data_IF_315469005408
#
_entry.id   IF_315469005408
#
_cell.length_a   1.000
_cell.length_b   1.000
_cell.length_c   1.000
_cell.angle_alpha   90.00
_cell.angle_beta   90.00
_cell.angle_gamma   90.00
#
_symmetry.space_group_name_H-M   'P 1'
#
loop_
_entity.id
_entity.type
_entity.pdbx_description
1 polymer ?
#
# COMPACT_ATOMS: atom_id res chain seq x y z
N UNK A 1 19.91 -7.31 -0.15
CA UNK A 1 20.11 -5.92 0.62
C UNK A 1 20.39 -6.75 1.90
N UNK A 2 21.71 -5.91 2.07
CA UNK A 2 22.14 -5.77 3.98
C UNK A 2 20.97 -6.06 5.18
N UNK A 3 21.19 -6.68 6.30
CA UNK A 3 19.99 -6.91 6.96
C UNK A 3 21.21 -6.30 8.50
N UNK A 4 20.66 -5.32 8.90
CA UNK A 4 21.52 -5.06 10.23
C UNK A 4 20.73 -5.87 11.35
N UNK A 5 21.30 -6.27 12.42
CA UNK A 5 20.87 -6.95 14.02
C UNK A 5 20.36 -5.54 14.86
N UNK A 6 19.02 -5.78 15.31
CA UNK A 6 18.64 -4.91 16.21
C UNK A 6 17.77 -5.37 17.33
N UNK A 7 18.56 -5.02 18.45
CA UNK A 7 17.70 -5.58 19.92
C UNK A 7 16.40 -4.93 20.28
N UNK A 8 15.24 -5.61 20.35
CA UNK A 8 14.22 -4.93 20.39
C UNK A 8 13.43 -5.83 22.07
N UNK A 9 12.83 -4.61 22.89
CA UNK A 9 12.06 -5.53 23.77
C UNK A 9 10.49 -5.50 23.46
N UNK A 10 9.79 -7.01 23.55
CA UNK A 10 8.65 -7.18 22.95
C UNK A 10 7.66 -7.85 24.15
N UNK A 11 6.57 -7.65 23.93
CA UNK A 11 5.48 -8.05 24.92
C UNK A 11 5.39 -9.73 24.21
N UNK A 12 5.56 -10.85 26.17
CA UNK A 12 5.58 -11.94 25.64
C UNK A 12 4.75 -12.69 24.98
N UNK A 13 3.53 -12.33 24.96
CA UNK A 13 2.11 -13.18 24.25
C UNK A 13 2.26 -12.35 22.72
N UNK A 14 3.04 -11.87 22.27
CA UNK A 14 2.98 -11.18 20.92
C UNK A 14 4.17 -11.67 20.37
N UNK A 15 5.64 -12.43 21.35
CA UNK A 15 6.86 -12.87 20.54
C UNK A 15 5.85 -14.76 20.79
N UNK A 16 4.89 -15.37 21.65
CA UNK A 16 4.16 -16.66 21.36
C UNK A 16 3.21 -16.74 20.56
N UNK A 17 3.16 -15.25 19.86
CA UNK A 17 2.20 -15.41 18.42
C UNK A 17 3.23 -15.14 17.18
N UNK A 18 4.27 -14.87 17.10
CA UNK A 18 5.14 -15.08 16.22
C UNK A 18 6.00 -16.34 15.41
N UNK A 19 6.12 -17.20 17.36
CA UNK A 19 6.32 -18.37 17.02
C UNK A 19 5.29 -19.27 17.01
N UNK A 20 4.38 -18.88 17.03
CA UNK A 20 3.19 -19.96 16.58
C UNK A 20 3.19 -19.99 15.31
N UNK A 21 2.90 -18.93 14.46
CA UNK A 21 3.12 -17.95 13.06
C UNK A 21 4.46 -19.11 12.57
N UNK A 22 5.64 -19.18 13.09
CA UNK A 22 7.04 -19.59 12.34
C UNK A 22 6.64 -21.36 12.33
N UNK A 23 6.20 -21.74 13.70
CA UNK A 23 5.97 -23.59 13.76
C UNK A 23 4.82 -23.65 12.55
N UNK A 24 3.80 -22.94 12.50
CA UNK A 24 2.68 -23.44 11.61
C UNK A 24 3.48 -22.73 9.62
N UNK A 25 4.69 -22.58 9.58
CA UNK A 25 5.34 -22.46 8.64
C UNK A 25 4.59 -21.48 8.00
N UNK A 26 4.17 -20.04 8.35
CA UNK A 26 3.14 -18.99 7.74
C UNK A 26 4.65 -17.98 7.50
N UNK A 27 5.73 -18.01 8.15
CA UNK A 27 6.76 -17.71 8.26
C UNK A 27 8.00 -18.42 8.30
N UNK A 28 9.20 -18.20 7.51
CA UNK A 28 10.67 -19.06 7.23
C UNK A 28 11.13 -18.97 8.88
N UNK A 29 11.23 -17.76 9.46
CA UNK A 29 12.08 -17.02 10.91
C UNK A 29 11.40 -16.09 11.30
N UNK A 30 11.72 -15.91 12.89
CA UNK A 30 11.17 -14.58 13.53
C UNK A 30 11.24 -13.37 12.71
N UNK A 31 12.75 -13.25 12.54
CA UNK A 31 13.30 -12.21 11.49
C UNK A 31 12.75 -11.68 10.07
N UNK A 32 12.34 -12.68 9.35
CA UNK A 32 11.42 -12.57 8.71
C UNK A 32 9.97 -12.10 8.88
N UNK A 33 9.50 -12.54 10.21
CA UNK A 33 7.93 -12.19 10.13
C UNK A 33 8.09 -10.65 11.12
N UNK A 34 8.92 -10.06 11.70
CA UNK A 34 9.02 -9.07 12.49
C UNK A 34 9.60 -8.17 11.17
N UNK A 35 10.18 -8.23 10.09
CA UNK A 35 10.47 -7.65 8.85
C UNK A 35 9.20 -7.18 8.44
N UNK A 36 8.97 -8.16 7.53
CA UNK A 36 7.52 -8.14 7.08
C UNK A 36 5.88 -6.83 7.80
N UNK A 37 6.00 -7.27 9.03
CA UNK A 37 5.24 -6.56 10.00
C UNK A 37 5.82 -5.33 9.80
N UNK A 38 6.77 -4.58 10.32
CA UNK A 38 7.55 -3.08 10.15
C UNK A 38 7.17 -2.75 8.80
N UNK A 39 7.84 -3.42 7.39
CA UNK A 39 7.60 -2.90 6.10
C UNK A 39 5.92 -2.80 6.00
N UNK A 40 5.01 -3.41 6.61
CA UNK A 40 4.02 -3.20 6.13
C UNK A 40 2.69 -2.18 6.89
N UNK A 41 3.68 -2.09 8.12
CA UNK A 41 3.12 -1.06 8.98
C UNK A 41 3.75 0.49 8.57
N UNK A 42 5.25 0.57 8.31
CA UNK A 42 5.69 1.89 7.28
C UNK A 42 4.81 1.70 6.36
N UNK A 43 4.20 1.15 5.19
CA UNK A 43 3.75 1.39 4.47
C UNK A 43 2.33 1.78 4.50
N UNK A 44 1.91 1.34 5.50
CA UNK A 44 0.27 1.64 6.12
C UNK A 44 0.40 2.96 6.78
N UNK A 45 1.82 3.51 7.45
CA UNK A 45 1.88 5.04 7.51
C UNK A 45 1.82 6.14 7.17
N UNK A 46 3.21 5.36 6.08
CA UNK A 46 3.11 6.64 4.89
C UNK A 46 1.75 6.90 3.86
N UNK A 47 0.68 6.64 4.11
CA UNK A 47 -0.53 6.65 3.16
C UNK A 47 -0.17 6.90 1.56
N UNK A 48 0.73 6.88 1.79
CA UNK A 48 1.16 7.05 -0.24
C UNK A 48 0.50 5.45 -1.12
N UNK A 49 -0.15 5.26 -0.98
CA UNK A 49 -0.71 4.00 -1.50
C UNK A 49 -1.46 4.97 -2.48
N UNK A 50 -2.30 5.67 -2.37
CA UNK A 50 -2.93 6.92 -3.32
C UNK A 50 -1.97 7.27 -4.02
N UNK A 51 -0.85 7.92 -3.87
CA UNK A 51 -0.12 9.14 -4.45
C UNK A 51 0.87 8.08 -5.15
N UNK A 52 0.74 6.65 -4.98
CA UNK A 52 2.00 5.62 -5.86
C UNK A 52 1.32 5.37 -7.04
N UNK A 53 -0.28 4.83 -6.85
CA UNK A 53 -1.22 4.30 -7.72
C UNK A 53 -1.75 5.71 -8.40
N UNK A 54 -2.09 6.78 -8.04
CA UNK A 54 -1.83 8.20 -8.87
C UNK A 54 -1.21 8.48 -9.66
N UNK A 55 0.16 7.93 -9.00
CA UNK A 55 1.58 8.09 -10.19
C UNK A 55 1.58 7.54 -11.66
N UNK A 56 0.80 6.40 -11.75
CA UNK A 56 0.81 5.55 -12.40
C UNK A 56 -0.24 5.59 -13.44
N UNK A 57 -1.25 7.05 -13.42
CA UNK A 57 -2.43 7.99 -14.64
C UNK A 57 -1.34 8.15 -15.33
N UNK A 58 -2.01 8.51 -16.37
CA UNK A 58 -1.49 9.10 -17.39
C UNK A 58 -2.39 10.25 -17.79
N UNK A 59 -1.85 11.66 -17.16
CA UNK A 59 -2.92 12.58 -16.90
C UNK A 59 -4.07 13.20 -18.17
N UNK A 60 -3.18 12.51 -19.81
CA UNK A 60 -3.74 12.91 -21.01
C UNK A 60 -4.93 11.81 -21.20
N UNK A 61 -4.51 10.30 -20.99
CA UNK A 61 -5.50 9.90 -21.10
C UNK A 61 -6.84 9.56 -20.01
N UNK A 62 -6.76 10.33 -18.68
CA UNK A 62 -7.65 10.58 -18.32
C UNK A 62 -8.60 11.72 -18.31
N UNK A 63 -7.84 13.05 -18.55
CA UNK A 63 -8.54 14.19 -19.16
C UNK A 63 -9.21 13.70 -19.93
N UNK A 64 -9.13 12.62 -21.47
CA UNK A 64 -9.85 12.32 -22.71
C UNK A 64 -10.70 11.60 -22.28
N UNK A 65 -10.69 10.64 -21.04
CA UNK A 65 -11.60 9.87 -20.72
C UNK A 65 -12.84 10.83 -20.65
N UNK A 66 -12.43 11.76 -19.50
CA UNK A 66 -13.40 12.56 -18.46
C UNK A 66 -14.20 13.29 -19.40
N UNK A 67 -13.34 14.04 -20.43
CA UNK A 67 -14.18 14.70 -21.11
C UNK A 67 -14.83 13.96 -22.60
N UNK A 68 -15.02 13.17 -22.62
CA UNK A 68 -15.76 12.05 -23.56
C UNK A 68 -17.01 12.25 -22.85
N UNK A 69 -17.54 13.08 -24.39
CA UNK A 69 -19.18 13.13 -25.15
C UNK A 69 -19.70 14.77 -24.59
N UNK A 70 -18.45 15.32 -23.65
CA UNK A 70 -18.77 16.69 -23.22
C UNK A 70 -18.89 17.82 -24.31
N UNK A 71 -18.17 17.27 -25.46
CA UNK A 71 -18.41 17.99 -26.80
C UNK A 71 -19.65 18.41 -27.57
N UNK A 72 -20.50 16.87 -27.06
CA UNK A 72 -21.79 16.63 -27.63
C UNK A 72 -22.69 17.58 -26.65
N UNK A 73 -22.19 17.21 -25.19
CA UNK A 73 -23.34 17.80 -24.05
C UNK A 73 -23.54 19.46 -24.61
N UNK A 74 -22.12 19.72 -25.00
CA UNK A 74 -22.01 21.30 -24.87
C UNK A 74 -22.79 22.15 -25.79
N UNK A 75 -22.95 21.17 -27.39
CA UNK A 75 -24.28 21.60 -28.01
C UNK A 75 -26.03 21.19 -27.27
N UNK A 76 -26.22 20.79 -26.73
CA UNK A 76 -27.74 20.43 -26.00
C UNK A 76 -28.05 20.85 -25.46
N UNK A 77 -26.79 21.87 -24.41
CA UNK A 77 -27.53 22.61 -23.46
C UNK A 77 -27.84 24.09 -23.97
N UNK A 78 -29.44 24.07 -22.84
CA UNK A 78 -29.93 25.47 -23.28
C UNK A 78 -28.80 26.69 -23.07
N UNK A 79 -28.90 27.67 -24.27
CA UNK A 79 -28.10 29.07 -23.57
C UNK A 79 -29.13 29.82 -22.29
N UNK A 80 -28.35 30.05 -21.55
CA UNK A 80 -29.01 31.23 -19.97
C UNK A 80 -29.56 32.30 -20.62
#
# INVERSE_FOLDING_TARGET
MSTTKVAITIDQALLAEIDRLVEQRVFSNRSKAVQEAVQDKLARLRRSRLARECAKLDPQSEQALAEEGMAQELTDWPEY
#
